data_IF_877559784300
#
_entry.id   IF_877559784300
#
_cell.length_a   1.000
_cell.length_b   1.000
_cell.length_c   1.000
_cell.angle_alpha   90.00
_cell.angle_beta   90.00
_cell.angle_gamma   90.00
#
_symmetry.space_group_name_H-M   'P 1'
#
loop_
_entity.id
_entity.type
_entity.pdbx_description
1 polymer ?
#
# COMPACT_ATOMS: atom_id res chain seq x y z
N UNK A 1 -85.07 13.24 -36.87
CA UNK A 1 -85.29 13.89 -35.52
C UNK A 1 -84.05 14.79 -35.48
N UNK A 2 -83.93 16.12 -36.04
CA UNK A 2 -84.23 17.51 -34.70
C UNK A 2 -82.95 17.12 -33.61
N UNK A 3 -81.91 18.00 -33.09
CA UNK A 3 -81.35 19.32 -33.70
C UNK A 3 -80.17 20.03 -32.99
N UNK A 4 -79.87 20.76 -34.14
CA UNK A 4 -79.25 21.98 -32.95
C UNK A 4 -78.70 22.25 -31.69
N UNK A 5 -76.94 22.81 -31.44
CA UNK A 5 -76.88 24.14 -31.43
C UNK A 5 -74.92 24.49 -32.29
N UNK A 6 -74.71 25.34 -33.01
CA UNK A 6 -75.00 26.75 -33.02
C UNK A 6 -74.35 27.65 -32.12
N UNK A 7 -73.01 28.14 -32.27
CA UNK A 7 -72.70 29.31 -32.26
C UNK A 7 -71.55 29.87 -32.78
N UNK A 8 -71.41 31.13 -33.39
CA UNK A 8 -70.25 31.56 -33.90
C UNK A 8 -69.24 32.49 -33.29
N UNK A 9 -68.39 32.90 -33.19
CA UNK A 9 -67.78 34.45 -33.94
C UNK A 9 -66.30 34.17 -33.40
N UNK A 10 -65.47 35.40 -33.50
CA UNK A 10 -65.14 36.45 -34.36
C UNK A 10 -63.69 36.58 -34.19
N UNK A 11 -63.30 37.06 -35.46
CA UNK A 11 -61.93 37.33 -36.06
C UNK A 11 -61.99 38.67 -34.37
N UNK A 12 -59.93 38.64 -34.31
CA UNK A 12 -59.64 39.88 -34.21
C UNK A 12 -58.02 39.43 -34.44
N UNK A 13 -57.78 40.35 -35.33
CA UNK A 13 -56.69 40.68 -35.76
C UNK A 13 -56.11 41.75 -35.07
N UNK A 14 -54.37 41.43 -33.93
CA UNK A 14 -53.58 42.54 -34.13
C UNK A 14 -52.18 42.33 -34.39
N UNK A 15 -51.98 42.74 -35.39
CA UNK A 15 -50.45 43.21 -35.69
C UNK A 15 -49.68 43.67 -34.28
N UNK A 16 -48.86 43.11 -33.88
CA UNK A 16 -47.47 43.21 -32.99
C UNK A 16 -46.35 43.28 -33.69
N UNK A 17 -45.87 44.63 -34.12
CA UNK A 17 -44.39 44.43 -34.93
C UNK A 17 -43.90 44.28 -33.61
N UNK A 18 -42.86 43.47 -32.96
CA UNK A 18 -41.63 43.39 -32.20
C UNK A 18 -39.98 43.62 -33.15
N UNK A 19 -39.78 44.20 -32.48
CA UNK A 19 -38.30 45.21 -32.77
C UNK A 19 -37.40 43.98 -32.53
N UNK A 20 -36.54 43.98 -33.28
CA UNK A 20 -35.35 43.17 -33.09
C UNK A 20 -34.12 43.65 -32.13
N UNK A 21 -34.31 42.77 -31.31
CA UNK A 21 -32.79 43.37 -29.71
C UNK A 21 -31.81 42.57 -30.49
N UNK A 22 -31.08 42.73 -31.49
CA UNK A 22 -29.80 41.67 -31.36
C UNK A 22 -28.67 41.68 -30.04
N UNK A 23 -28.90 41.34 -28.97
CA UNK A 23 -27.74 40.90 -27.80
C UNK A 23 -26.03 40.11 -28.32
N UNK A 24 -25.87 41.50 -28.20
CA UNK A 24 -24.39 41.36 -28.65
C UNK A 24 -23.80 40.70 -27.25
N UNK A 25 -23.73 39.22 -27.38
CA UNK A 25 -22.33 38.51 -26.60
C UNK A 25 -20.98 39.20 -26.07
N UNK A 26 -20.67 40.01 -25.78
CA UNK A 26 -19.43 39.91 -25.48
C UNK A 26 -18.66 38.95 -24.98
N UNK A 27 -18.12 37.83 -25.43
CA UNK A 27 -17.02 37.03 -24.96
C UNK A 27 -16.24 37.47 -23.67
N UNK A 28 -16.09 37.78 -22.63
CA UNK A 28 -14.89 38.39 -22.25
C UNK A 28 -13.90 36.83 -21.88
N UNK A 29 -12.72 37.07 -22.61
CA UNK A 29 -11.87 36.10 -22.44
C UNK A 29 -11.39 36.85 -20.97
N UNK A 30 -11.31 35.88 -20.12
CA UNK A 30 -10.43 36.01 -19.24
C UNK A 30 -8.88 35.60 -18.88
N UNK A 31 -8.06 37.05 -19.31
CA UNK A 31 -6.38 36.44 -19.48
C UNK A 31 -5.97 36.15 -17.72
N UNK A 32 -5.85 34.72 -17.57
CA UNK A 32 -5.21 34.74 -15.98
C UNK A 32 -4.25 34.85 -16.02
N UNK A 33 -3.34 36.24 -15.26
CA UNK A 33 -2.36 36.25 -15.03
C UNK A 33 -1.12 35.42 -15.24
N UNK A 34 0.22 36.10 -15.71
CA UNK A 34 1.18 35.16 -15.66
C UNK A 34 1.40 34.87 -14.34
N UNK A 35 1.64 32.84 -14.41
CA UNK A 35 2.27 32.68 -12.69
C UNK A 35 3.64 32.75 -13.07
N UNK A 36 4.24 33.99 -11.85
CA UNK A 36 5.43 33.66 -11.37
C UNK A 36 5.87 32.85 -10.43
N UNK A 37 7.14 32.51 -11.11
CA UNK A 37 8.11 31.27 -10.85
C UNK A 37 8.95 32.07 -9.96
N UNK A 38 8.94 32.51 -9.14
CA UNK A 38 10.01 33.34 -8.70
C UNK A 38 9.86 32.37 -7.29
N UNK A 39 11.32 31.42 -6.73
CA UNK A 39 11.74 30.85 -5.55
C UNK A 39 11.38 31.93 -4.45
N UNK A 40 10.59 31.79 -3.40
CA UNK A 40 10.08 32.39 -2.06
C UNK A 40 11.22 31.72 -1.52
N UNK A 41 12.26 32.75 -0.51
CA UNK A 41 12.90 32.58 0.33
C UNK A 41 11.98 32.19 1.57
N UNK A 42 11.98 30.70 2.08
CA UNK A 42 11.66 30.65 3.55
C UNK A 42 12.72 31.24 4.26
N UNK A 43 11.54 31.84 5.34
CA UNK A 43 12.06 32.78 6.29
C UNK A 43 12.39 31.54 7.17
N UNK A 44 13.63 31.41 8.11
CA UNK A 44 13.80 29.80 8.87
C UNK A 44 12.79 30.56 10.12
N UNK A 45 12.64 29.53 10.57
CA UNK A 45 11.81 29.03 11.90
C UNK A 45 12.36 29.71 12.98
N UNK A 46 11.60 30.48 13.97
CA UNK A 46 12.39 31.13 15.54
C UNK A 46 11.85 29.84 15.88
N UNK A 47 13.37 29.55 16.29
CA UNK A 47 13.55 28.13 17.19
C UNK A 47 13.43 29.16 18.98
N UNK A 48 12.16 28.59 19.55
CA UNK A 48 12.27 28.80 21.03
C UNK A 48 12.75 27.59 21.79
N UNK A 49 13.92 27.43 22.39
CA UNK A 49 13.94 26.63 22.84
C UNK A 49 13.66 26.48 24.60
N UNK A 50 12.70 25.35 24.64
CA UNK A 50 12.22 24.66 25.94
C UNK A 50 13.42 24.92 26.88
N UNK A 51 12.78 25.88 28.09
CA UNK A 51 13.85 25.90 29.41
C UNK A 51 13.71 24.41 30.16
N UNK A 52 15.17 23.56 29.95
CA UNK A 52 14.91 22.53 30.85
C UNK A 52 15.01 22.79 32.62
N UNK A 53 14.46 22.48 33.33
CA UNK A 53 14.61 22.82 34.60
C UNK A 53 14.96 21.43 35.20
N UNK A 54 16.43 21.64 35.41
CA UNK A 54 17.17 20.41 36.32
C UNK A 54 16.96 20.52 37.60
N UNK A 55 16.63 19.43 38.28
CA UNK A 55 16.24 19.10 39.74
C UNK A 55 17.50 19.33 40.37
N UNK A 56 17.68 19.78 41.66
CA UNK A 56 19.25 19.94 42.30
C UNK A 56 19.85 18.26 42.80
N UNK A 57 21.02 18.46 42.05
CA UNK A 57 21.95 17.11 42.90
C UNK A 57 22.15 17.36 44.25
N UNK A 58 21.79 15.92 44.82
CA UNK A 58 22.26 16.40 46.43
C UNK A 58 23.47 14.96 46.29
N UNK A 59 24.56 15.90 46.65
CA UNK A 59 25.53 14.83 47.30
C UNK A 59 25.43 13.87 47.89
N UNK A 60 25.64 12.50 48.12
CA UNK A 60 26.12 11.69 48.97
C UNK A 60 27.28 10.45 48.85
N UNK A 61 27.96 10.97 49.74
CA UNK A 61 29.01 10.20 49.91
C UNK A 61 29.58 8.59 49.87
N UNK A 62 30.65 8.31 49.34
CA UNK A 62 31.13 6.80 49.34
C UNK A 62 30.57 6.28 50.87
N UNK A 63 30.08 5.05 51.04
CA UNK A 63 30.56 3.56 51.55
C UNK A 63 30.12 2.71 51.46
N UNK A 64 30.97 2.15 51.21
CA UNK A 64 31.13 0.50 51.41
C UNK A 64 29.78 -0.28 51.25
N UNK A 65 30.23 -1.53 50.42
CA UNK A 65 29.12 -2.60 49.83
C UNK A 65 29.01 -3.50 51.66
N UNK A 66 27.69 -3.93 51.18
CA UNK A 66 26.98 -5.20 52.06
C UNK A 66 27.10 -6.36 51.53
N UNK A 67 27.35 -8.02 52.04
CA UNK A 67 27.32 -8.49 51.80
C UNK A 67 26.35 -9.61 51.59
N UNK A 68 26.59 -11.08 50.83
CA UNK A 68 25.73 -11.55 50.49
C UNK A 68 24.59 -12.57 51.63
N UNK A 69 23.41 -12.27 51.75
CA UNK A 69 22.34 -12.54 52.43
C UNK A 69 20.96 -13.44 51.28
N UNK A 70 20.89 -14.44 51.54
CA UNK A 70 20.20 -15.37 51.52
C UNK A 70 19.02 -15.61 51.88
N UNK A 71 17.77 -15.27 51.46
CA UNK A 71 16.79 -15.69 52.08
C UNK A 71 15.34 -15.68 51.15
N UNK A 72 14.26 -16.65 51.44
CA UNK A 72 13.04 -16.38 50.12
C UNK A 72 11.97 -15.67 50.12
N UNK A 73 10.85 -15.71 49.04
CA UNK A 73 9.48 -15.53 48.95
C UNK A 73 8.79 -14.31 49.12
N UNK A 74 8.46 -13.54 47.77
CA UNK A 74 7.50 -13.08 47.75
C UNK A 74 7.61 -11.55 47.13
N UNK A 75 7.55 -11.61 45.98
CA UNK A 75 6.77 -10.49 45.40
C UNK A 75 6.73 -10.40 43.72
N UNK A 76 6.13 -10.70 42.84
CA UNK A 76 6.05 -10.40 41.31
C UNK A 76 6.79 -9.66 40.75
N UNK A 77 8.00 -9.79 40.45
CA UNK A 77 8.97 -8.83 39.62
C UNK A 77 8.30 -9.66 38.07
N UNK A 78 8.20 -8.97 37.23
CA UNK A 78 7.98 -9.01 35.79
C UNK A 78 9.13 -8.90 35.06
N UNK A 79 9.45 -10.03 35.22
CA UNK A 79 11.10 -10.76 34.56
C UNK A 79 10.25 -10.24 33.26
N UNK A 80 10.76 -8.86 32.46
CA UNK A 80 11.47 -8.43 31.09
C UNK A 80 11.97 -9.51 30.54
N UNK A 81 12.06 -10.51 30.45
CA UNK A 81 12.94 -11.34 29.35
C UNK A 81 12.90 -10.39 28.28
N UNK A 82 14.44 -10.59 28.26
CA UNK A 82 14.26 -9.67 26.59
C UNK A 82 13.67 -10.71 25.14
N UNK A 83 12.70 -9.78 25.03
CA UNK A 83 11.78 -10.44 23.96
C UNK A 83 12.92 -10.60 22.34
N UNK A 84 12.75 -12.05 22.61
CA UNK A 84 13.72 -12.48 21.45
C UNK A 84 12.97 -12.58 20.35
N UNK A 85 13.86 -11.28 19.54
CA UNK A 85 13.37 -10.91 18.02
C UNK A 85 13.16 -12.35 17.10
N UNK A 86 11.54 -12.73 17.23
CA UNK A 86 10.95 -13.59 16.48
C UNK A 86 11.15 -13.59 15.02
N UNK A 87 12.05 -14.96 15.04
CA UNK A 87 12.31 -14.77 13.27
C UNK A 87 11.02 -14.99 12.58
N UNK A 88 10.99 -13.56 11.34
CA UNK A 88 9.83 -13.95 10.64
C UNK A 88 9.72 -15.19 9.98
N UNK A 89 10.61 -15.58 9.20
CA UNK A 89 10.60 -17.26 8.61
C UNK A 89 9.92 -18.37 9.47
N UNK A 90 9.71 -18.11 10.60
CA UNK A 90 8.48 -19.01 11.91
C UNK A 90 7.27 -18.74 12.08
N UNK A 91 7.08 -17.55 11.39
CA UNK A 91 5.61 -16.96 11.30
C UNK A 91 4.61 -17.88 10.28
N UNK A 92 3.28 -17.66 10.76
CA UNK A 92 2.33 -18.75 10.41
C UNK A 92 0.46 -18.56 10.77
N UNK A 93 0.15 -18.39 9.68
CA UNK A 93 -1.52 -18.45 10.61
C UNK A 93 -2.28 -19.78 11.12
N UNK A 94 -1.66 -20.67 10.41
CA UNK A 94 -2.02 -22.22 10.74
C UNK A 94 -1.89 -22.70 12.15
N UNK A 95 -2.14 -22.80 12.87
CA UNK A 95 -1.65 -23.88 13.71
C UNK A 95 -2.19 -25.78 13.45
N UNK A 96 -1.45 -26.54 13.67
CA UNK A 96 -1.47 -27.32 13.87
C UNK A 96 -3.26 -28.49 14.39
N UNK A 97 -3.82 -27.93 15.34
CA UNK A 97 -5.33 -27.99 15.79
C UNK A 97 -6.19 -26.89 14.44
N UNK A 98 -5.43 -26.15 13.31
CA UNK A 98 -6.50 -25.66 12.97
C UNK A 98 -5.77 -25.96 11.06
N UNK A 99 -5.55 -27.10 11.33
CA UNK A 99 -4.64 -27.76 10.18
C UNK A 99 -3.16 -27.71 9.73
N UNK A 100 -2.75 -26.70 10.07
CA UNK A 100 -1.01 -26.28 9.85
C UNK A 100 -0.66 -27.93 10.19
N UNK A 101 0.45 -28.14 9.39
CA UNK A 101 1.48 -29.20 9.73
C UNK A 101 2.17 -29.59 10.85
N UNK A 102 2.06 -28.44 11.91
CA UNK A 102 2.85 -28.68 13.40
C UNK A 102 3.93 -28.25 13.43
N UNK A 103 4.31 -27.56 14.44
CA UNK A 103 5.91 -26.51 14.45
C UNK A 103 7.05 -27.44 13.83
N UNK A 104 7.21 -28.55 14.08
CA UNK A 104 8.23 -28.93 13.80
C UNK A 104 8.16 -29.89 12.33
N UNK A 105 7.57 -29.33 11.47
CA UNK A 105 7.24 -29.33 10.19
C UNK A 105 8.56 -30.12 9.13
N UNK A 106 9.91 -29.41 9.84
CA UNK A 106 10.73 -29.57 9.09
C UNK A 106 11.73 -30.70 9.82
N UNK A 107 11.31 -30.76 10.40
CA UNK A 107 12.46 -32.15 11.74
C UNK A 107 13.38 -32.94 11.00
N UNK A 108 14.37 -32.86 10.86
CA UNK A 108 15.48 -33.48 10.49
C UNK A 108 15.46 -33.06 8.45
N UNK A 109 14.69 -32.30 7.98
CA UNK A 109 14.99 -31.64 6.79
C UNK A 109 15.81 -30.58 7.24
N UNK A 110 17.28 -30.96 5.79
CA UNK A 110 18.28 -29.61 5.93
C UNK A 110 17.64 -28.27 5.44
N UNK A 111 18.18 -27.18 6.29
CA UNK A 111 17.39 -25.67 5.14
C UNK A 111 17.61 -25.94 3.88
N UNK A 112 18.99 -25.96 3.77
CA UNK A 112 19.64 -25.76 1.72
C UNK A 112 18.38 -26.90 1.30
N UNK A 113 17.64 -27.95 2.20
CA UNK A 113 16.54 -28.47 0.90
C UNK A 113 15.09 -27.85 0.86
N UNK A 114 14.83 -27.12 2.00
CA UNK A 114 13.46 -26.48 1.66
C UNK A 114 13.63 -25.27 1.00
N UNK A 115 14.54 -24.31 1.18
CA UNK A 115 14.87 -23.38 0.57
C UNK A 115 15.39 -23.80 -1.22
N UNK A 116 15.90 -24.92 -1.67
CA UNK A 116 15.99 -24.94 -2.82
C UNK A 116 14.66 -25.59 -3.46
N UNK A 117 13.60 -26.03 -2.66
CA UNK A 117 12.33 -26.83 -2.91
C UNK A 117 11.32 -25.84 -3.07
N UNK A 118 10.98 -25.46 -2.08
CA UNK A 118 9.83 -24.37 -1.28
C UNK A 118 9.76 -23.53 -2.46
N UNK A 119 10.60 -22.76 -3.56
CA UNK A 119 10.36 -21.73 -4.14
C UNK A 119 9.60 -23.11 -5.80
N UNK A 120 9.65 -23.96 -6.01
CA UNK A 120 9.35 -24.76 -6.72
C UNK A 120 7.97 -25.21 -6.56
N UNK A 121 6.75 -25.44 -5.76
CA UNK A 121 6.09 -25.40 -5.14
C UNK A 121 5.09 -25.58 -6.65
N UNK A 122 3.83 -26.68 -6.92
CA UNK A 122 3.12 -26.76 -7.92
C UNK A 122 2.38 -26.16 -7.94
N UNK A 123 2.24 -24.41 -7.80
CA UNK A 123 1.17 -23.93 -6.83
C UNK A 123 0.20 -23.56 -8.00
N UNK A 124 0.01 -24.00 -9.29
CA UNK A 124 -0.65 -24.01 -10.72
C UNK A 124 -1.66 -25.37 -10.60
N UNK A 125 -1.45 -26.47 -10.12
CA UNK A 125 -2.14 -27.82 -9.82
C UNK A 125 -3.71 -27.44 -10.04
N UNK A 126 -4.18 -28.35 -11.23
CA UNK A 126 -5.54 -28.27 -11.45
C UNK A 126 -6.48 -28.85 -10.06
N UNK A 127 -5.25 -30.07 -9.65
CA UNK A 127 -6.01 -30.82 -8.31
C UNK A 127 -6.15 -29.72 -6.96
N UNK A 128 -7.67 -29.33 -6.78
CA UNK A 128 -8.30 -28.74 -5.48
C UNK A 128 -7.74 -29.11 -4.25
N UNK A 129 -6.91 -30.51 -4.22
CA UNK A 129 -6.72 -31.26 -2.84
C UNK A 129 -5.13 -30.73 -3.07
N UNK A 130 -4.68 -30.94 -3.65
CA UNK A 130 -3.23 -30.70 -3.63
C UNK A 130 -2.96 -29.33 -3.78
N UNK A 131 -3.99 -28.23 -4.49
CA UNK A 131 -3.52 -26.81 -3.89
C UNK A 131 -3.73 -26.53 -2.65
N UNK A 132 -5.21 -27.22 -1.45
CA UNK A 132 -5.12 -27.18 -0.68
C UNK A 132 -4.30 -27.27 0.25
N UNK A 133 -3.57 -28.95 -0.16
CA UNK A 133 -1.94 -28.85 1.12
C UNK A 133 -0.96 -27.86 0.63
N UNK A 134 -0.91 -27.27 -0.05
CA UNK A 134 0.48 -26.37 -0.98
C UNK A 134 -0.01 -25.16 0.10
N UNK A 135 -0.88 -24.59 0.00
CA UNK A 135 -1.93 -23.88 0.48
C UNK A 135 -1.81 -23.85 2.02
N UNK A 136 -2.11 -25.04 2.93
CA UNK A 136 -1.82 -25.16 4.16
C UNK A 136 -0.48 -24.92 4.67
N UNK A 137 0.99 -25.62 3.87
CA UNK A 137 2.21 -25.80 3.84
C UNK A 137 2.46 -24.30 3.84
N UNK A 138 1.95 -23.31 3.29
CA UNK A 138 2.60 -22.36 3.02
C UNK A 138 1.98 -21.27 4.28
N UNK A 139 0.95 -21.45 4.74
CA UNK A 139 0.57 -20.96 5.99
C UNK A 139 0.88 -21.45 7.27
N UNK A 140 1.50 -22.58 7.74
CA UNK A 140 1.72 -23.29 8.69
C UNK A 140 2.76 -22.40 9.57
N UNK A 141 2.53 -22.63 10.49
CA UNK A 141 3.77 -22.13 11.68
C UNK A 141 4.21 -23.12 11.84
N UNK A 142 5.81 -22.51 11.90
CA UNK A 142 6.59 -23.90 11.82
C UNK A 142 7.83 -23.33 12.03
N UNK A 143 8.70 -24.08 12.92
CA UNK A 143 9.94 -23.23 13.54
C UNK A 143 11.13 -23.57 12.09
N UNK A 144 12.01 -22.10 11.97
CA UNK A 144 12.51 -22.34 11.22
C UNK A 144 13.68 -23.40 10.71
N UNK A 145 14.07 -24.14 9.54
CA UNK A 145 14.48 -25.50 9.28
C UNK A 145 16.41 -25.29 9.88
N UNK A 146 16.52 -26.14 10.37
CA UNK A 146 17.66 -25.97 10.80
C UNK A 146 18.77 -26.42 9.53
N UNK A 147 19.96 -25.96 9.53
CA UNK A 147 21.17 -25.89 8.93
C UNK A 147 21.55 -24.28 8.65
N UNK A 148 22.34 -23.86 7.79
CA UNK A 148 23.07 -23.05 6.81
C UNK A 148 22.33 -22.45 6.02
N UNK A 149 21.72 -21.33 5.99
CA UNK A 149 20.92 -20.35 5.25
C UNK A 149 21.72 -20.13 3.80
N UNK A 150 20.54 -20.24 3.07
CA UNK A 150 21.52 -19.84 1.63
C UNK A 150 21.26 -17.81 1.42
N UNK A 151 20.56 -17.66 2.27
CA UNK A 151 20.00 -16.24 2.31
C UNK A 151 18.74 -15.52 1.87
N UNK A 152 17.95 -17.05 1.28
CA UNK A 152 16.95 -16.72 0.82
C UNK A 152 15.83 -16.37 2.20
N UNK A 153 15.14 -15.71 2.06
CA UNK A 153 13.69 -15.30 3.39
C UNK A 153 12.56 -16.46 3.15
N UNK A 154 12.39 -17.45 3.55
CA UNK A 154 11.59 -18.11 3.91
C UNK A 154 10.48 -17.66 3.86
N UNK A 155 9.76 -16.49 4.47
CA UNK A 155 8.40 -16.03 4.72
C UNK A 155 8.55 -14.91 3.40
N UNK A 156 9.26 -14.08 2.42
CA UNK A 156 8.87 -13.76 1.42
C UNK A 156 8.50 -14.66 0.19
N UNK A 157 9.44 -15.84 0.29
CA UNK A 157 8.59 -16.44 -0.66
C UNK A 157 7.64 -17.36 -0.47
N UNK A 158 7.49 -18.01 1.00
CA UNK A 158 5.76 -18.37 1.37
C UNK A 158 5.08 -17.55 0.82
N UNK A 159 4.61 -15.88 0.76
CA UNK A 159 4.29 -14.70 0.38
C UNK A 159 3.83 -14.95 -1.02
N UNK A 160 4.84 -14.80 -1.67
CA UNK A 160 5.26 -15.09 -3.46
C UNK A 160 4.33 -15.96 -3.69
N UNK A 161 4.49 -17.25 -3.52
CA UNK A 161 4.12 -18.32 -3.44
C UNK A 161 2.01 -18.26 -3.52
N UNK A 162 2.01 -17.67 -2.29
CA UNK A 162 0.48 -17.01 -2.27
C UNK A 162 0.25 -16.15 -3.06
N UNK A 163 0.55 -15.28 -3.14
CA UNK A 163 0.43 -14.17 -3.83
C UNK A 163 -0.13 -14.56 -5.55
N UNK A 164 0.81 -15.97 -6.00
CA UNK A 164 0.66 -16.27 -7.46
C UNK A 164 -0.13 -17.40 -7.31
N UNK A 165 -0.57 -17.96 -6.46
CA UNK A 165 -2.01 -18.57 -5.83
C UNK A 165 -3.21 -18.04 -6.24
N UNK A 166 -3.29 -16.76 -5.95
CA UNK A 166 -4.06 -15.51 -5.95
C UNK A 166 -5.19 -15.85 -4.49
N UNK A 167 -4.39 -15.80 -3.44
CA UNK A 167 -4.96 -15.90 -2.27
C UNK A 167 -4.63 -14.85 -1.39
N UNK A 168 -5.17 -13.48 -1.85
CA UNK A 168 -4.59 -12.26 -1.23
C UNK A 168 -5.45 -12.27 0.36
N UNK A 169 -6.48 -12.72 0.74
CA UNK A 169 -6.64 -12.50 1.98
C UNK A 169 -5.26 -13.29 3.17
N UNK A 170 -5.51 -14.82 2.75
CA UNK A 170 -4.34 -15.58 3.52
C UNK A 170 -2.73 -14.58 3.15
N UNK A 171 -2.90 -14.14 2.01
CA UNK A 171 -1.25 -13.12 2.05
C UNK A 171 -1.54 -11.88 3.31
N UNK A 172 -2.54 -11.02 3.19
CA UNK A 172 -1.99 -10.05 4.04
C UNK A 172 -2.67 -10.38 5.22
N UNK A 173 -3.18 -11.86 5.48
CA UNK A 173 -3.60 -11.96 6.99
C UNK A 173 -1.83 -12.36 7.09
N UNK A 174 -0.86 -12.83 6.38
CA UNK A 174 -0.12 -13.93 6.80
C UNK A 174 0.92 -12.54 7.11
N UNK A 175 0.89 -11.54 6.31
CA UNK A 175 1.40 -10.21 6.30
C UNK A 175 1.55 -9.45 7.70
N UNK A 176 0.34 -9.64 7.91
CA UNK A 176 0.17 -8.81 9.28
C UNK A 176 0.77 -9.26 10.87
N UNK A 177 0.68 -10.83 10.22
CA UNK A 177 1.08 -11.64 11.62
C UNK A 177 2.57 -11.56 11.92
N UNK A 178 3.31 -11.36 10.76
CA UNK A 178 5.01 -11.27 10.13
C UNK A 178 5.36 -10.02 11.13
N UNK A 179 6.52 -10.55 11.74
CA UNK A 179 7.35 -9.29 12.62
C UNK A 179 8.57 -8.55 11.24
N UNK A 180 8.56 -7.40 11.33
CA UNK A 180 9.04 -6.24 11.18
C UNK A 180 9.21 -6.43 9.55
N UNK A 181 7.67 -6.46 8.86
CA UNK A 181 7.46 -6.50 7.62
C UNK A 181 7.65 -5.00 7.20
N UNK A 182 6.62 -4.23 7.99
CA UNK A 182 7.32 -2.74 7.66
C UNK A 182 8.59 -2.23 7.30
N UNK A 183 9.75 -2.69 7.54
CA UNK A 183 10.64 -2.37 7.61
C UNK A 183 11.39 -3.30 6.66
N UNK A 184 10.99 -4.41 6.51
CA UNK A 184 11.80 -4.94 5.13
C UNK A 184 10.92 -4.63 3.79
N UNK A 185 11.94 -4.06 2.73
CA UNK A 185 11.48 -3.50 1.68
C UNK A 185 10.79 -4.75 0.74
N UNK A 186 10.73 -5.35 0.92
CA UNK A 186 10.38 -6.45 -0.44
C UNK A 186 8.61 -7.12 0.31
N UNK A 187 8.58 -7.21 1.55
CA UNK A 187 7.40 -7.04 2.41
C UNK A 187 6.48 -6.37 2.03
N UNK A 188 6.95 -4.98 2.27
CA UNK A 188 6.89 -3.48 2.43
C UNK A 188 5.90 -3.68 0.58
N UNK A 189 6.36 -3.65 -0.20
CA UNK A 189 6.49 -3.99 -1.52
C UNK A 189 4.87 -4.68 -1.85
N UNK A 190 5.46 -5.90 -1.59
CA UNK A 190 4.20 -6.87 -1.52
C UNK A 190 2.84 -6.71 -0.91
N UNK A 191 3.63 -6.16 0.25
CA UNK A 191 2.16 -5.28 1.11
C UNK A 191 1.33 -4.30 0.32
N UNK A 192 1.60 -3.14 -0.40
CA UNK A 192 1.18 -2.27 -0.97
C UNK A 192 0.33 -2.78 -2.42
N UNK A 193 1.17 -4.11 -2.94
CA UNK A 193 0.58 -4.34 -4.52
C UNK A 193 -0.52 -5.50 -3.87
N UNK A 194 -0.68 -5.96 -2.86
CA UNK A 194 -2.05 -6.78 -2.53
C UNK A 194 -3.00 -5.94 -1.80
N UNK A 195 -2.64 -4.64 -1.65
CA UNK A 195 -3.71 -3.85 -1.31
C UNK A 195 -4.36 -2.53 -2.47
N UNK A 196 -3.56 -2.79 -3.47
CA UNK A 196 -4.15 -2.54 -5.24
C UNK A 196 -4.73 -3.44 -5.42
N UNK A 197 -4.76 -4.38 -5.48
CA UNK A 197 -4.92 -5.80 -5.89
C UNK A 197 -6.60 -6.01 -5.04
N UNK A 198 -6.48 -5.85 -4.00
CA UNK A 198 -7.93 -6.08 -3.05
C UNK A 198 -8.44 -4.55 -2.61
N UNK A 199 -8.24 -3.72 -3.96
CA UNK A 199 -9.05 -2.21 -4.10
C UNK A 199 -9.35 -1.77 -2.98
N UNK A 200 -7.94 -1.87 -1.73
CA UNK A 200 -7.45 -0.79 -0.44
C UNK A 200 -6.99 0.17 -0.96
N UNK A 201 -7.25 1.12 -1.75
CA UNK A 201 -6.31 1.91 -2.58
C UNK A 201 -6.05 3.14 -1.21
N UNK A 202 -6.56 3.38 -0.47
CA UNK A 202 -6.87 4.20 0.78
C UNK A 202 -5.52 4.19 1.40
N UNK A 203 -4.97 2.93 1.87
CA UNK A 203 -3.68 2.70 2.45
C UNK A 203 -3.16 2.44 1.60
N UNK A 204 -3.34 1.90 0.23
CA UNK A 204 -2.09 1.47 -0.25
C UNK A 204 -1.07 3.20 -0.78
N UNK A 205 -1.96 4.11 -1.03
CA UNK A 205 -1.86 4.96 -1.29
C UNK A 205 -1.07 6.22 -0.65
N UNK A 206 -1.63 5.90 1.02
CA UNK A 206 -1.09 6.94 2.28
C UNK A 206 0.68 5.80 2.23
N UNK A 207 0.67 4.69 1.83
CA UNK A 207 1.90 3.96 2.28
C UNK A 207 2.38 4.26 0.80
N UNK A 208 2.64 4.57 -0.70
CA UNK A 208 3.38 5.25 -1.52
C UNK A 208 3.43 6.61 -1.25
N UNK A 209 2.77 7.80 -0.46
CA UNK A 209 3.28 8.87 -0.49
C UNK A 209 4.19 9.07 0.95
N UNK A 210 4.22 7.78 1.47
CA UNK A 210 5.22 7.92 2.64
C UNK A 210 6.82 7.35 2.16
N UNK A 211 6.91 6.79 1.37
CA UNK A 211 8.01 5.79 0.20
C UNK A 211 8.75 6.86 -0.33
N UNK A 212 8.01 7.86 -1.49
CA UNK A 212 8.38 9.07 -2.54
C UNK A 212 9.59 9.31 -2.24
N UNK A 213 9.94 9.62 -0.84
CA UNK A 213 11.54 10.38 -0.54
C UNK A 213 12.33 9.29 -0.26
N UNK A 214 12.20 8.05 0.12
CA UNK A 214 12.79 7.04 0.57
C UNK A 214 13.53 6.01 -0.51
N UNK A 215 12.88 5.69 -1.65
CA UNK A 215 13.19 4.66 -2.50
C UNK A 215 13.26 5.02 -4.01
N UNK A 216 14.68 5.49 -4.54
CA UNK A 216 15.04 5.26 -5.85
C UNK A 216 14.09 4.18 -6.87
N UNK A 217 13.30 3.36 -6.24
CA UNK A 217 12.75 2.26 -7.23
C UNK A 217 11.60 2.86 -7.66
N UNK A 218 11.27 2.24 -9.15
CA UNK A 218 9.84 2.86 -9.89
C UNK A 218 8.85 2.28 -9.48
N UNK A 219 8.64 1.35 -8.88
CA UNK A 219 7.76 1.05 -8.32
C UNK A 219 6.65 1.94 -7.67
N UNK A 220 7.50 2.55 -6.41
CA UNK A 220 6.99 3.61 -5.31
C UNK A 220 6.88 4.93 -5.98
N UNK A 221 7.39 5.38 -7.26
CA UNK A 221 6.92 6.45 -7.95
C UNK A 221 5.77 6.79 -8.80
N UNK A 222 5.90 4.94 -9.83
CA UNK A 222 4.46 4.60 -10.47
C UNK A 222 3.42 4.66 -8.92
N UNK A 223 3.18 4.09 -7.94
CA UNK A 223 2.54 3.61 -7.10
C UNK A 223 1.82 5.25 -6.60
N UNK A 224 2.60 6.50 -6.61
CA UNK A 224 2.43 7.90 -6.25
C UNK A 224 1.84 8.47 -7.16
N UNK A 225 2.16 8.16 -8.50
CA UNK A 225 1.98 9.05 -9.26
C UNK A 225 0.15 8.60 -9.88
N UNK A 226 -0.14 6.93 -9.64
CA UNK A 226 -1.10 6.51 -9.60
C UNK A 226 -2.31 6.88 -8.86
N UNK A 227 -1.79 6.85 -7.42
CA UNK A 227 -2.11 7.49 -6.57
C UNK A 227 -2.79 8.68 -6.97
N UNK A 228 -2.08 9.86 -7.43
CA UNK A 228 -2.39 11.48 -7.50
C UNK A 228 -3.48 11.08 -8.77
N UNK A 229 -3.31 10.46 -9.92
CA UNK A 229 -4.46 10.22 -10.86
C UNK A 229 -5.74 9.90 -10.27
N UNK A 230 -5.58 8.61 -9.03
CA UNK A 230 -6.70 8.54 -8.60
C UNK A 230 -7.71 9.19 -7.70
N UNK A 231 -6.71 10.11 -6.93
CA UNK A 231 -6.84 11.63 -6.32
C UNK A 231 -7.81 12.75 -7.36
N UNK A 232 -7.75 12.57 -8.68
CA UNK A 232 -7.94 13.50 -9.28
C UNK A 232 -7.30 14.66 -9.54
N UNK A 233 -5.98 14.26 -9.25
CA UNK A 233 -5.05 15.28 -9.49
C UNK A 233 -3.68 15.33 -10.34
N UNK A 234 -4.64 15.13 -11.72
CA UNK A 234 -4.51 14.68 -13.02
C UNK A 234 -3.01 15.32 -13.55
N UNK A 235 -3.03 16.86 -13.48
CA UNK A 235 -2.25 17.75 -13.81
C UNK A 235 -0.40 17.38 -13.06
N UNK A 236 -0.76 17.11 -11.79
CA UNK A 236 0.36 16.68 -10.76
C UNK A 236 0.92 15.11 -11.48
N UNK A 237 0.63 14.38 -11.19
CA UNK A 237 0.58 12.88 -11.92
C UNK A 237 1.05 13.16 -13.43
N UNK A 238 0.38 13.88 -14.52
CA UNK A 238 1.33 13.99 -15.84
C UNK A 238 2.42 14.99 -15.62
N UNK A 239 2.64 16.10 -14.95
CA UNK A 239 4.19 16.17 -14.98
C UNK A 239 5.08 15.45 -14.22
N UNK A 240 4.57 14.28 -13.10
CA UNK A 240 5.50 13.22 -12.86
C UNK A 240 5.60 12.24 -13.36
N UNK A 241 4.87 11.89 -14.31
CA UNK A 241 5.10 11.09 -15.46
C UNK A 241 6.06 11.61 -16.55
N UNK A 242 5.90 12.55 -16.90
CA UNK A 242 6.88 13.06 -17.94
C UNK A 242 8.14 13.64 -17.54
N UNK A 243 8.37 13.60 -16.24
CA UNK A 243 10.06 13.61 -15.50
C UNK A 243 10.37 12.18 -15.86
N UNK A 244 9.86 11.12 -15.13
CA UNK A 244 9.90 9.43 -14.77
C UNK A 244 9.92 9.28 -16.88
N UNK A 245 9.62 9.76 -17.30
CA UNK A 245 9.88 8.99 -18.80
C UNK A 245 11.29 9.92 -19.33
N UNK A 246 11.59 10.99 -19.07
CA UNK A 246 12.82 11.97 -19.23
C UNK A 246 13.84 10.89 -18.37
N UNK A 247 13.33 10.44 -17.35
CA UNK A 247 14.61 9.95 -16.78
C UNK A 247 14.78 8.78 -17.21
N UNK A 248 14.37 8.15 -17.64
CA UNK A 248 14.45 6.64 -18.51
C UNK A 248 14.01 5.44 -17.75
N UNK A 249 12.39 5.69 -17.77
CA UNK A 249 11.08 4.59 -17.23
C UNK A 249 10.93 4.72 -18.55
N UNK A 250 10.51 3.44 -18.99
CA UNK A 250 10.08 3.16 -20.64
C UNK A 250 8.72 2.23 -20.33
N UNK A 251 8.36 2.20 -19.28
CA UNK A 251 7.13 1.65 -19.06
C UNK A 251 5.95 1.82 -19.51
N UNK A 252 5.50 2.07 -21.02
CA UNK A 252 4.64 2.53 -21.70
C UNK A 252 3.20 1.62 -21.44
N UNK A 253 3.15 0.91 -20.86
CA UNK A 253 1.76 0.32 -20.76
C UNK A 253 1.32 0.84 -19.23
N UNK A 254 2.22 1.35 -18.29
CA UNK A 254 1.74 1.97 -17.17
C UNK A 254 1.64 3.10 -17.57
N UNK A 255 2.48 4.20 -18.20
CA UNK A 255 1.87 5.20 -18.64
C UNK A 255 0.63 6.16 -19.53
N UNK A 256 0.05 4.87 -20.44
CA UNK A 256 -1.35 4.92 -21.08
C UNK A 256 -2.29 4.62 -20.14
N UNK A 257 -2.29 3.44 -19.39
CA UNK A 257 -3.27 3.60 -17.73
C UNK A 257 -3.56 4.54 -17.19
N UNK A 258 -2.67 5.41 -17.12
CA UNK A 258 -2.44 6.40 -16.59
C UNK A 258 -2.86 7.44 -17.22
N UNK A 259 -2.95 7.40 -18.55
CA UNK A 259 -3.57 8.89 -19.10
C UNK A 259 -5.02 8.24 -19.43
N UNK A 260 -5.13 7.09 -19.46
CA UNK A 260 -7.23 6.39 -19.72
C UNK A 260 -7.48 6.78 -18.47
N UNK A 261 -7.06 6.94 -16.87
CA UNK A 261 -7.48 7.26 -16.30
C UNK A 261 -7.61 8.98 -15.89
N UNK A 262 -6.85 9.93 -16.76
CA UNK A 262 -7.23 11.25 -16.55
C UNK A 262 -8.41 11.35 -17.71
N UNK A 263 -8.15 10.95 -18.96
CA UNK A 263 -8.86 11.38 -20.12
C UNK A 263 -10.26 10.82 -19.78
N UNK A 264 -10.13 9.36 -18.84
CA UNK A 264 -11.61 8.98 -19.32
C UNK A 264 -11.49 7.83 -20.64
N UNK A 265 -10.89 7.65 -21.08
CA UNK A 265 -10.97 6.83 -22.54
C UNK A 265 -10.22 5.51 -22.41
N UNK A 266 -10.47 4.51 -22.30
CA UNK A 266 -9.84 3.45 -22.50
C UNK A 266 -9.02 3.42 -23.22
N UNK A 267 -7.88 2.63 -22.78
CA UNK A 267 -6.35 2.54 -23.62
C UNK A 267 -6.87 1.06 -24.45
N UNK A 268 -6.21 1.05 -25.58
CA UNK A 268 -5.69 -0.21 -26.20
C UNK A 268 -4.44 -0.79 -25.97
N UNK A 269 -4.78 -1.48 -25.29
CA UNK A 269 -3.51 -2.56 -24.43
C UNK A 269 -3.54 -3.89 -25.50
N UNK A 270 -2.21 -3.86 -26.74
CA UNK A 270 -1.93 -5.17 -27.67
C UNK A 270 -1.53 -6.46 -26.77
N UNK A 271 -0.41 -6.32 -25.44
CA UNK A 271 0.04 -6.91 -24.53
C UNK A 271 -0.05 -6.35 -23.25
N UNK A 272 -0.06 -7.31 -22.14
CA UNK A 272 0.32 -7.41 -21.04
C UNK A 272 1.79 -7.93 -20.67
N UNK A 273 2.40 -6.72 -20.03
CA UNK A 273 3.53 -7.55 -19.52
C UNK A 273 3.44 -9.15 -18.77
N UNK A 274 4.45 -10.02 -18.96
CA UNK A 274 4.37 -11.16 -18.50
C UNK A 274 4.33 -11.34 -17.29
N UNK A 275 3.51 -11.50 -16.20
CA UNK A 275 3.64 -11.34 -14.82
C UNK A 275 4.70 -12.77 -13.92
#
# INVERSE_FOLDING_TARGET
MTGSHASQSSRWAVLAVLALAVWGSSAQAQQTPPIQLAPQKLAPPTATAPKIVTPPVATADQATAPEKTNNPAGTGGVQVGNLQNIDPDSTGILSEAQGGFGAEMWLGTDRAIVEKLLPQLPISSSSAVMRELMRRLLLSIARVPEGKSSGLSLIATRIKLLVAMGDLVAVNTLLNATPGRATNAELARIGTEIRFLSNDNARACAQAGGQIRNQDVDFWQKAFFFCQALAGEHDKAALGISVMRETGNQDEIFFSLIESLASGTSPTLTTLADP
#
